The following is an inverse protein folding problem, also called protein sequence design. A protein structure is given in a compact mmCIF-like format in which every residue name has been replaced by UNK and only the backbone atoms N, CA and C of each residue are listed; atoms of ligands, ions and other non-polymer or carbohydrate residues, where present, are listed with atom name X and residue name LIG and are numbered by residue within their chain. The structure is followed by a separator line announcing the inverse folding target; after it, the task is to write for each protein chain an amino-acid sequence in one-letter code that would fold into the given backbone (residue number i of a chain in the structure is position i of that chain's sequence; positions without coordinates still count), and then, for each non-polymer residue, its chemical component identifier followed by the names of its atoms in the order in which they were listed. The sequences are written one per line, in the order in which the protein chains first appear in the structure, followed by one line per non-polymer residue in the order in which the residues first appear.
data_IF_558920528789
#
_entry.id   IF_558920528789
#
_cell.length_a   1.000
_cell.length_b   1.000
_cell.length_c   1.000
_cell.angle_alpha   90.00
_cell.angle_beta   90.00
_cell.angle_gamma   90.00
#
_symmetry.space_group_name_H-M   'P 1'
#
loop_
_entity.id
_entity.type
_entity.pdbx_description
1 polymer ?
#
# COMPACT_ATOMS: atom_id res chain seq x y z
N UNK A 1 19.36 -11.68 -33.56
CA UNK A 1 18.19 -12.42 -32.89
C UNK A 1 18.64 -12.85 -31.20
N UNK A 2 19.07 -11.56 -30.60
CA UNK A 2 19.99 -12.28 -29.54
C UNK A 2 18.84 -12.16 -28.27
N UNK A 3 19.50 -13.13 -27.14
CA UNK A 3 18.85 -13.70 -26.46
C UNK A 3 18.11 -12.64 -25.34
N UNK A 4 17.02 -12.05 -25.30
CA UNK A 4 16.62 -10.98 -24.64
C UNK A 4 15.94 -11.74 -23.58
N UNK A 5 15.10 -13.06 -23.90
CA UNK A 5 14.86 -13.91 -22.40
C UNK A 5 15.78 -14.13 -21.58
N UNK A 6 17.11 -14.42 -21.85
CA UNK A 6 17.84 -14.91 -20.66
C UNK A 6 18.39 -14.17 -19.83
N UNK A 7 18.60 -12.56 -20.36
CA UNK A 7 18.92 -11.66 -19.52
C UNK A 7 17.65 -10.98 -18.92
N UNK A 8 16.37 -11.00 -19.08
CA UNK A 8 15.08 -10.35 -18.45
C UNK A 8 15.06 -11.55 -17.18
N UNK A 9 15.32 -13.04 -17.23
CA UNK A 9 14.78 -13.92 -16.33
C UNK A 9 16.20 -14.63 -15.51
N UNK A 10 17.29 -13.74 -15.49
CA UNK A 10 18.75 -13.26 -15.12
C UNK A 10 18.31 -11.87 -13.84
N UNK A 11 17.88 -11.29 -14.81
CA UNK A 11 17.03 -9.91 -13.95
C UNK A 11 16.23 -9.97 -13.03
N UNK A 12 14.95 -11.08 -13.57
CA UNK A 12 14.13 -11.17 -12.68
C UNK A 12 14.42 -12.11 -11.38
N UNK A 13 15.20 -12.92 -11.29
CA UNK A 13 16.04 -13.95 -10.38
C UNK A 13 16.69 -13.03 -9.13
N UNK A 14 17.63 -11.85 -9.83
CA UNK A 14 18.41 -11.37 -9.16
C UNK A 14 17.67 -9.90 -8.65
N UNK A 15 16.37 -9.88 -8.98
CA UNK A 15 15.27 -8.68 -8.09
C UNK A 15 14.56 -9.58 -6.92
N UNK A 16 13.62 -10.63 -7.41
CA UNK A 16 13.40 -11.87 -6.85
C UNK A 16 14.10 -11.84 -5.19
N UNK A 17 15.24 -12.24 -5.24
CA UNK A 17 16.72 -11.91 -4.27
C UNK A 17 15.99 -10.63 -3.47
N UNK A 18 15.94 -9.36 -4.45
CA UNK A 18 16.21 -8.16 -3.56
C UNK A 18 15.40 -8.24 -2.59
N UNK A 19 13.86 -8.55 -2.25
CA UNK A 19 12.98 -8.23 -1.88
C UNK A 19 12.50 -9.09 -0.62
N UNK A 20 12.40 -10.41 -1.09
CA UNK A 20 12.89 -11.23 0.14
C UNK A 20 13.64 -10.75 1.34
N UNK A 21 14.94 -10.31 0.45
CA UNK A 21 15.62 -9.29 1.72
C UNK A 21 14.55 -7.98 1.87
N UNK A 22 13.78 -7.24 1.92
CA UNK A 22 13.32 -6.34 1.83
C UNK A 22 12.54 -6.78 3.74
N UNK A 23 11.91 -7.85 3.37
CA UNK A 23 10.86 -8.30 4.27
C UNK A 23 11.98 -8.70 5.96
N UNK A 24 13.35 -9.89 4.95
CA UNK A 24 14.49 -10.20 6.01
C UNK A 24 15.29 -8.94 6.19
N UNK A 25 15.42 -8.19 5.74
CA UNK A 25 16.02 -6.67 6.36
C UNK A 25 15.28 -6.10 7.45
N UNK A 26 13.79 -6.47 7.32
CA UNK A 26 13.09 -5.67 8.46
C UNK A 26 13.49 -6.15 9.93
N UNK A 27 14.03 -7.62 9.72
CA UNK A 27 14.96 -8.16 10.85
C UNK A 27 15.92 -7.33 11.91
N UNK A 28 16.04 -6.57 11.00
CA UNK A 28 17.31 -5.47 11.58
C UNK A 28 16.66 -4.45 11.48
N UNK A 29 16.11 -3.84 12.89
CA UNK A 29 16.00 -2.77 14.05
C UNK A 29 16.99 -1.83 13.23
N UNK A 30 18.24 -1.80 13.06
CA UNK A 30 19.02 -0.84 12.53
C UNK A 30 19.09 -0.11 11.51
N UNK A 31 18.45 -0.94 10.75
CA UNK A 31 18.69 -0.42 9.18
C UNK A 31 17.42 0.48 9.06
N UNK A 32 17.53 1.31 9.16
CA UNK A 32 16.32 2.64 8.74
C UNK A 32 16.18 3.29 7.99
N UNK A 33 16.97 2.62 6.53
CA UNK A 33 16.58 2.87 5.08
C UNK A 33 15.65 1.92 4.92
N UNK A 34 15.67 0.48 5.09
CA UNK A 34 14.71 -0.24 5.18
C UNK A 34 12.97 0.42 5.81
N UNK A 35 13.23 0.35 6.96
CA UNK A 35 11.93 0.56 8.08
C UNK A 35 11.22 2.01 7.17
N UNK A 36 12.12 2.92 6.67
CA UNK A 36 11.41 4.16 5.83
C UNK A 36 10.73 3.88 4.56
N UNK A 37 11.65 2.89 3.66
CA UNK A 37 10.90 2.25 2.74
C UNK A 37 9.39 1.44 2.64
N UNK A 38 9.73 0.25 3.81
CA UNK A 38 8.53 -0.13 3.91
C UNK A 38 7.46 1.15 4.56
N UNK A 39 7.53 1.98 5.55
CA UNK A 39 6.84 2.86 5.99
C UNK A 39 6.10 3.64 4.52
N UNK A 40 7.27 4.22 4.37
CA UNK A 40 6.55 5.11 3.10
C UNK A 40 5.99 4.29 1.85
N UNK A 41 6.04 3.05 1.88
CA UNK A 41 4.99 1.79 0.86
C UNK A 41 3.51 1.98 1.66
N UNK A 42 3.62 1.81 2.66
CA UNK A 42 2.35 0.85 3.43
C UNK A 42 1.52 1.78 4.28
N UNK A 43 2.27 2.90 4.71
CA UNK A 43 1.05 3.25 5.52
C UNK A 43 0.05 3.91 5.15
N UNK A 44 -0.07 4.36 3.58
CA UNK A 44 -1.02 5.07 3.10
C UNK A 44 -2.00 4.24 2.77
N UNK A 45 -1.79 2.87 2.61
CA UNK A 45 -2.71 1.44 2.31
C UNK A 45 -3.41 1.49 3.33
N UNK A 46 -2.61 1.40 5.01
CA UNK A 46 -3.22 0.74 6.27
C UNK A 46 -4.27 2.02 6.70
N UNK A 47 -3.91 3.27 6.36
CA UNK A 47 -4.64 4.19 6.99
C UNK A 47 -6.21 4.74 5.84
N UNK A 48 -5.59 4.24 4.15
CA UNK A 48 -7.25 4.10 3.86
C UNK A 48 -8.20 3.32 4.09
N UNK A 49 -7.36 2.23 4.12
CA UNK A 49 -8.56 0.73 4.67
C UNK A 49 -9.05 0.97 5.95
N UNK A 50 -7.92 2.31 7.35
CA UNK A 50 -9.00 2.29 8.47
C UNK A 50 -9.90 3.09 8.07
N UNK A 51 -9.71 4.24 7.57
CA UNK A 51 -10.71 4.91 7.27
C UNK A 51 -12.02 4.19 6.67
N UNK A 52 -11.74 3.82 5.12
CA UNK A 52 -12.70 2.87 4.70
C UNK A 52 -13.61 1.99 5.40
N UNK A 53 -13.08 1.25 6.35
CA UNK A 53 -13.91 0.25 7.66
C UNK A 53 -14.19 1.44 8.67
N UNK A 54 -14.54 2.67 8.72
CA UNK A 54 -15.13 3.08 9.48
C UNK A 54 -14.59 3.90 10.78
N UNK A 55 -13.13 3.86 10.85
CA UNK A 55 -12.45 4.52 11.67
C UNK A 55 -12.50 5.73 11.47
N UNK A 56 -12.52 6.63 12.87
CA UNK A 56 -11.99 7.96 12.36
C UNK A 56 -10.50 8.56 11.72
N UNK A 57 -10.27 9.72 11.44
CA UNK A 57 -8.52 10.10 11.26
C UNK A 57 -7.62 9.63 12.20
N UNK A 58 -8.17 9.72 13.37
CA UNK A 58 -6.97 9.59 14.36
C UNK A 58 -6.80 8.02 14.70
N UNK A 59 -7.78 7.27 14.85
CA UNK A 59 -7.53 6.20 15.44
C UNK A 59 -7.29 4.57 13.61
N UNK A 60 -7.55 6.12 12.71
CA UNK A 60 -6.94 5.05 11.49
C UNK A 60 -4.87 5.41 11.50
N UNK A 61 -4.54 6.71 12.31
CA UNK A 61 -3.44 7.18 12.21
C UNK A 61 -3.02 6.38 13.57
N UNK A 62 -3.65 5.74 14.30
CA UNK A 62 -2.76 5.19 15.59
C UNK A 62 -2.84 3.26 14.92
N UNK A 63 -3.80 2.93 14.18
CA UNK A 63 -3.76 1.63 13.59
C UNK A 63 -2.56 1.62 12.49
N UNK A 64 -2.26 2.65 11.93
CA UNK A 64 -1.02 2.31 11.17
C UNK A 64 0.51 2.69 12.44
N UNK A 65 0.32 3.35 13.21
CA UNK A 65 1.58 3.33 14.38
C UNK A 65 1.73 1.77 14.83
N UNK A 66 0.75 1.37 15.49
CA UNK A 66 0.19 -0.02 16.17
C UNK A 66 0.39 -1.10 15.11
N UNK A 67 0.32 -1.13 14.01
CA UNK A 67 1.04 -2.17 13.12
C UNK A 67 2.08 -2.10 12.99
N UNK A 68 2.67 -1.00 12.32
CA UNK A 68 4.12 -0.78 12.13
C UNK A 68 4.66 -1.15 13.46
N UNK A 69 4.74 -0.64 14.54
CA UNK A 69 4.78 -1.17 15.79
C UNK A 69 5.23 -2.58 15.83
N UNK A 70 4.05 -3.51 15.60
CA UNK A 70 3.81 -4.41 15.85
C UNK A 70 4.61 -5.37 15.14
N UNK A 71 4.92 -4.93 13.59
CA UNK A 71 6.00 -5.73 12.81
C UNK A 71 7.61 -5.76 13.60
N UNK A 72 7.31 -3.91 13.86
CA UNK A 72 8.70 -4.06 14.61
C UNK A 72 9.35 -4.97 15.53
N UNK A 73 7.94 -5.04 16.47
CA UNK A 73 8.38 -5.78 17.69
C UNK A 73 8.62 -7.35 17.48
N UNK A 74 7.83 -7.73 16.44
CA UNK A 74 8.20 -8.82 15.93
C UNK A 74 8.94 -9.77 15.37
N UNK A 75 10.15 -8.77 14.48
CA UNK A 75 11.22 -8.70 13.65
C UNK A 75 12.04 -9.27 14.19
N UNK A 76 11.80 -9.34 15.30
CA UNK A 76 12.96 -10.42 16.24
C UNK A 76 12.88 -11.85 16.56
N UNK A 77 12.00 -12.65 16.21
CA UNK A 77 11.17 -13.54 15.57
C UNK A 77 10.70 -14.53 14.59
N UNK A 78 11.54 -14.11 13.74
CA UNK A 78 11.07 -14.69 12.27
C UNK A 78 9.43 -13.98 11.84
N UNK A 79 9.20 -12.82 11.42
CA UNK A 79 8.25 -12.55 11.39
C UNK A 79 7.15 -12.61 10.40
N UNK A 80 7.72 -12.91 9.34
CA UNK A 80 6.68 -13.22 8.08
C UNK A 80 7.22 -14.98 7.51
N UNK A 81 6.79 -15.59 7.60
CA UNK A 81 6.92 -16.70 6.85
C UNK A 81 6.34 -16.62 5.21
N UNK A 82 7.02 -17.13 4.38
CA UNK A 82 6.47 -17.30 2.99
C UNK A 82 6.03 -18.29 2.48
N UNK A 83 6.68 -19.54 3.61
CA UNK A 83 5.65 -20.68 3.50
C UNK A 83 4.44 -20.84 4.39
N UNK A 84 3.96 -20.09 5.09
CA UNK A 84 2.69 -19.95 5.35
C UNK A 84 1.77 -19.34 4.84
N UNK A 85 2.15 -18.06 4.05
CA UNK A 85 1.08 -17.30 3.16
C UNK A 85 1.81 -16.14 2.24
N UNK A 86 1.15 -15.64 1.63
CA UNK A 86 1.43 -14.37 1.16
C UNK A 86 2.51 -12.94 2.35
N UNK A 87 3.03 -12.08 1.59
CA UNK A 87 2.99 -11.14 2.33
C UNK A 87 1.67 -9.99 2.48
N UNK A 88 1.03 -10.19 1.23
CA UNK A 88 -0.11 -9.35 0.96
C UNK A 88 -0.87 -9.42 2.27
N UNK A 89 -1.49 -10.82 2.71
CA UNK A 89 -2.32 -11.61 3.58
C UNK A 89 -1.42 -10.76 4.79
N UNK A 90 -0.41 -11.71 5.18
CA UNK A 90 -0.13 -11.32 6.33
C UNK A 90 0.17 -9.87 6.94
N UNK A 91 0.53 -8.42 5.97
CA UNK A 91 0.04 -7.76 6.24
C UNK A 91 -1.50 -6.24 7.05
N UNK A 92 -2.51 -7.85 5.72
CA UNK A 92 -4.10 -7.52 6.33
C UNK A 92 -4.22 -8.02 7.29
N UNK A 93 -3.75 -9.27 7.52
CA UNK A 93 -4.05 -9.54 9.28
C UNK A 93 -3.88 -8.84 10.30
N UNK A 94 -2.60 -8.47 10.12
CA UNK A 94 -1.81 -7.67 11.18
C UNK A 94 -2.65 -5.86 11.16
N UNK A 95 -3.05 -5.75 10.34
CA UNK A 95 -3.91 -4.50 9.96
C UNK A 95 -5.42 -4.66 10.58
N UNK A 96 -6.03 -5.36 10.13
CA UNK A 96 -7.12 -6.55 10.72
C UNK A 96 -7.53 -6.25 11.97
N UNK A 97 -6.39 -6.74 13.10
CA UNK A 97 -6.43 -6.95 14.13
C UNK A 97 -6.46 -5.66 15.05
N UNK A 98 -5.53 -4.54 14.43
CA UNK A 98 -5.66 -3.13 14.73
C UNK A 98 -6.86 -2.53 14.97
N UNK A 99 -7.35 -2.67 13.72
CA UNK A 99 -8.49 -1.84 13.53
C UNK A 99 -9.72 -2.54 14.14
N UNK A 100 -9.97 -3.55 14.46
CA UNK A 100 -10.78 -4.26 15.55
C UNK A 100 -10.27 -4.01 16.91
N UNK A 101 -9.11 -3.68 17.28
CA UNK A 101 -8.92 -3.59 18.69
C UNK A 101 -9.11 -2.40 18.76
N UNK A 102 -9.58 -1.09 17.41
CA UNK A 102 -9.86 0.13 17.85
C UNK A 102 -11.23 0.46 17.85
N UNK A 103 -12.04 -1.03 17.17
CA UNK A 103 -13.15 -0.83 17.38
C UNK A 103 -14.05 -1.18 18.99
N UNK A 104 -12.94 -2.09 19.57
CA UNK A 104 -13.18 -2.80 20.86
C UNK A 104 -13.05 -1.64 21.88
N UNK A 105 -11.88 -0.45 21.81
CA UNK A 105 -11.72 0.17 22.13
C UNK A 105 -12.64 0.87 22.62
N UNK A 106 -13.29 1.90 21.35
CA UNK A 106 -14.36 2.77 20.99
C UNK A 106 -15.43 2.17 21.66
N UNK A 107 -15.97 1.05 21.71
CA UNK A 107 -17.18 0.10 22.68
C UNK A 107 -17.12 0.38 23.77
N UNK A 108 -15.49 0.10 24.47
CA UNK A 108 -15.57 0.32 26.03
C UNK A 108 -15.54 1.79 26.40
N UNK A 109 -15.16 2.43 25.75
CA UNK A 109 -14.89 3.94 26.04
C UNK A 109 -16.35 4.66 25.66
N UNK A 110 -17.24 4.37 24.57
CA UNK A 110 -18.72 4.60 24.93
C UNK A 110 -19.44 4.11 26.19
N UNK A 111 -18.76 2.79 26.27
CA UNK A 111 -20.15 1.64 27.48
C UNK A 111 -19.30 2.62 28.73
N UNK A 112 -18.48 3.00 28.94
CA UNK A 112 -17.73 3.97 30.15
C UNK A 112 -18.73 5.64 30.35
N UNK A 113 -18.39 6.19 29.07
CA UNK A 113 -18.88 7.33 29.19
C UNK A 113 -20.43 7.59 29.13
N UNK A 114 -21.52 6.12 29.10
CA UNK A 114 -22.49 5.98 29.28
C UNK A 114 -22.65 5.33 30.34
N UNK A 115 -22.32 5.34 30.78
CA UNK A 115 -22.35 4.22 32.18
C UNK A 115 -22.90 5.62 33.64
N UNK A 116 -22.92 6.84 33.38
CA UNK A 116 -23.59 7.62 34.12
C UNK A 116 -24.97 8.17 33.47
N UNK A 117 -25.85 7.32 32.46
CA UNK A 117 -26.68 7.18 32.27
C UNK A 117 -28.17 6.50 32.34
N UNK A 118 -29.03 7.27 33.15
CA UNK A 118 -29.90 5.93 33.80
C UNK A 118 -30.66 5.29 33.22
N UNK A 119 -31.04 4.91 31.68
CA UNK A 119 -31.33 3.72 30.96
C UNK A 119 -30.58 3.35 30.42
N UNK A 120 -30.62 2.24 30.51
CA UNK A 120 -29.54 0.89 30.47
C UNK A 120 -30.14 0.33 29.04
N UNK A 121 -31.57 0.69 28.17
CA UNK A 121 -31.68 0.01 26.92
C UNK A 121 -31.24 1.47 26.16
N UNK A 122 -30.75 2.76 26.01
CA UNK A 122 -30.22 4.05 25.79
C UNK A 122 -28.62 3.28 25.68
N UNK A 123 -28.08 2.70 26.59
CA UNK A 123 -26.83 2.49 26.80
C UNK A 123 -26.46 1.23 25.90
N UNK A 124 -27.06 0.22 26.17
CA UNK A 124 -26.88 -1.07 25.08
C UNK A 124 -26.91 -0.64 23.21
N UNK A 125 -28.13 0.37 23.24
CA UNK A 125 -28.38 1.06 21.94
C UNK A 125 -27.13 1.34 21.62
N UNK A 126 -26.92 2.24 22.03
CA UNK A 126 -25.55 3.25 21.63
C UNK A 126 -24.00 2.67 21.62
N UNK A 127 -24.12 1.45 22.03
CA UNK A 127 -22.67 0.15 22.27
C UNK A 127 -22.99 -0.46 20.61
N UNK A 128 -23.99 -0.99 20.76
CA UNK A 128 -24.25 -2.29 19.52
C UNK A 128 -24.19 -0.96 17.86
N UNK A 129 -24.56 0.38 18.12
CA UNK A 129 -24.46 0.98 16.96
C UNK A 129 -23.20 1.27 16.68
N UNK A 130 -22.06 0.84 17.21
CA UNK A 130 -20.41 0.71 16.88
C UNK A 130 -20.66 -0.78 15.79
N UNK A 131 -20.29 -0.70 14.53
CA UNK A 131 -20.52 -1.66 13.59
C UNK A 131 -18.89 -2.15 13.41
N UNK A 132 -18.84 -3.29 13.41
CA UNK A 132 -17.33 -3.92 13.48
C UNK A 132 -17.58 -4.18 12.21
N UNK A 133 -16.48 -3.90 11.13
CA UNK A 133 -16.40 -4.32 9.63
C UNK A 133 -16.37 -5.81 9.49
N UNK A 134 -17.66 -6.61 8.78
CA UNK A 134 -17.49 -7.59 8.67
C UNK A 134 -16.10 -8.04 7.57
N UNK A 135 -15.50 -9.37 7.59
CA UNK A 135 -14.18 -9.42 7.48
C UNK A 135 -14.62 -9.53 5.71
N UNK A 136 -15.23 -10.16 5.29
CA UNK A 136 -15.40 -10.42 3.73
C UNK A 136 -15.54 -9.00 3.17
N UNK A 137 -16.00 -7.47 3.93
CA UNK A 137 -16.08 -6.52 3.24
C UNK A 137 -14.72 -5.74 3.55
N UNK A 138 -14.00 -6.13 4.99
CA UNK A 138 -12.50 -5.64 4.68
C UNK A 138 -11.46 -6.43 3.51
N UNK A 139 -11.51 -7.57 3.64
CA UNK A 139 -10.74 -7.96 2.31
C UNK A 139 -11.17 -7.46 0.87
N UNK A 140 -12.14 -7.18 0.65
CA UNK A 140 -12.39 -6.58 -0.92
C UNK A 140 -12.14 -4.57 -0.76
N UNK A 141 -12.22 -4.31 0.38
CA UNK A 141 -11.35 -2.98 0.40
C UNK A 141 -10.10 -3.02 0.57
N UNK A 142 -9.38 -4.19 1.17
CA UNK A 142 -8.03 -4.45 1.48
C UNK A 142 -7.74 -4.59 -0.22
N UNK A 143 -8.05 -5.61 -1.05
CA UNK A 143 -8.03 -6.05 -2.33
C UNK A 143 -8.03 -4.65 -3.05
N UNK A 144 -8.69 -3.67 -3.28
CA UNK A 144 -9.30 -2.53 -3.99
C UNK A 144 -7.90 -1.48 -3.49
N UNK A 145 -7.11 -1.59 -2.31
CA UNK A 145 -6.63 -0.39 -1.62
C UNK A 145 -5.03 -0.94 -1.87
N UNK A 146 -5.11 -2.06 -1.64
CA UNK A 146 -3.82 -2.93 -2.14
C UNK A 146 -3.21 -2.58 -3.56
N UNK A 147 -4.53 -3.08 -4.43
CA UNK A 147 -3.70 -2.42 -6.22
C UNK A 147 -3.61 -1.09 -6.51
N UNK A 148 -4.08 0.06 -5.65
CA UNK A 148 -4.00 1.27 -5.70
C UNK A 148 -2.87 1.69 -5.36
N UNK A 149 -2.46 1.35 -4.27
CA UNK A 149 -0.91 1.24 -3.32
C UNK A 149 -0.08 1.26 -4.21
N UNK A 150 -0.22 -0.17 -4.87
CA UNK A 150 1.35 -0.80 -5.81
C UNK A 150 1.33 0.36 -7.01
N UNK A 151 0.18 0.88 -7.39
CA UNK A 151 0.02 1.20 -8.90
C UNK A 151 1.07 2.93 -8.17
N UNK A 152 0.72 3.76 -6.76
CA UNK A 152 0.60 5.11 -6.18
C UNK A 152 2.35 4.57 -6.06
N UNK A 153 2.83 3.53 -5.67
CA UNK A 153 4.05 3.25 -5.01
C UNK A 153 5.19 3.16 -6.51
N UNK A 154 4.61 2.53 -7.76
CA UNK A 154 5.23 2.21 -8.78
C UNK A 154 5.61 3.34 -9.35
N UNK A 155 4.81 4.18 -9.33
CA UNK A 155 4.65 5.68 -10.06
C UNK A 155 5.78 6.43 -9.89
N UNK A 156 5.28 6.55 -7.93
CA UNK A 156 6.31 6.98 -7.33
C UNK A 156 8.07 6.83 -7.57
N UNK A 157 8.60 5.14 -7.76
CA UNK A 157 9.59 4.77 -8.24
C UNK A 157 9.62 5.32 -9.73
N UNK A 158 8.61 5.15 -10.90
CA UNK A 158 8.89 5.43 -12.00
C UNK A 158 9.56 6.88 -12.04
N UNK A 159 8.90 7.72 -11.09
CA UNK A 159 9.08 9.35 -11.48
C UNK A 159 10.67 9.73 -11.11
N UNK A 160 11.34 8.87 -10.32
CA UNK A 160 12.87 9.16 -9.59
C UNK A 160 13.69 8.68 -10.66
N UNK A 161 12.84 7.96 -11.72
CA UNK A 161 14.03 7.15 -12.82
C UNK A 161 14.19 7.62 -14.25
N UNK A 162 13.01 8.57 -13.98
CA UNK A 162 12.83 9.65 -15.80
C UNK A 162 12.99 10.67 -15.54
N UNK A 163 13.45 11.75 -16.97
CA UNK A 163 13.18 13.07 -16.45
C UNK A 163 12.04 13.49 -16.41
N UNK A 164 11.85 14.94 -15.51
CA UNK A 164 11.00 15.00 -15.42
C UNK A 164 9.19 15.41 -16.51
N UNK A 165 10.66 16.26 -17.67
CA UNK A 165 9.68 16.29 -18.86
C UNK A 165 8.69 14.91 -19.21
N UNK A 166 9.42 13.90 -19.74
CA UNK A 166 9.39 12.82 -19.72
C UNK A 166 8.38 12.28 -18.81
N UNK A 167 8.19 12.59 -17.63
CA UNK A 167 7.10 11.78 -16.61
C UNK A 167 5.88 12.71 -17.03
N UNK A 168 6.10 14.14 -17.48
CA UNK A 168 4.59 15.32 -16.89
C UNK A 168 4.28 14.81 -18.54
N UNK A 169 4.64 14.40 -19.77
CA UNK A 169 4.27 13.66 -20.85
C UNK A 169 3.49 12.57 -20.52
N UNK A 170 4.26 11.00 -19.80
CA UNK A 170 3.45 10.56 -19.45
C UNK A 170 2.06 10.70 -18.61
N UNK A 171 1.94 11.12 -17.68
CA UNK A 171 0.87 11.83 -16.52
C UNK A 171 -0.27 12.68 -17.51
N UNK A 172 0.02 13.54 -18.50
CA UNK A 172 -0.80 14.32 -19.22
C UNK A 172 -1.46 12.67 -20.33
N UNK A 173 -0.72 12.02 -20.95
CA UNK A 173 -1.49 11.52 -22.18
C UNK A 173 -1.62 9.84 -21.35
N UNK A 174 -1.22 9.60 -20.79
CA UNK A 174 -1.11 8.50 -20.13
C UNK A 174 -2.35 8.41 -18.76
N UNK A 175 -2.11 9.29 -17.88
CA UNK A 175 -2.74 9.00 -16.29
C UNK A 175 -4.10 10.15 -16.07
N UNK A 176 -3.51 10.95 -17.42
CA UNK A 176 -5.04 12.15 -17.57
C UNK A 176 -5.95 11.82 -18.81
N UNK A 177 -5.48 10.77 -19.66
CA UNK A 177 -6.19 10.41 -20.97
C UNK A 177 -5.74 11.70 -21.63
N UNK A 178 -5.05 12.85 -21.95
CA UNK A 178 -5.14 13.48 -22.95
C UNK A 178 -5.35 13.30 -24.26
N UNK A 179 -5.63 13.48 -25.09
CA UNK A 179 -5.23 13.09 -26.60
C UNK A 179 -3.80 13.90 -26.92
N UNK A 180 -2.97 12.91 -27.92
CA UNK A 180 -1.93 13.34 -28.20
C UNK A 180 -1.52 14.89 -29.00
N UNK A 181 -2.35 15.02 -29.49
CA UNK A 181 -2.00 16.78 -30.25
C UNK A 181 -2.26 18.10 -28.86
N UNK A 182 -3.58 17.96 -27.83
CA UNK A 182 -3.30 18.57 -26.72
C UNK A 182 -1.90 18.68 -25.93
N UNK A 183 -0.80 17.20 -26.15
CA UNK A 183 -0.12 17.15 -24.94
C UNK A 183 0.93 18.06 -26.04
N UNK A 184 0.75 17.99 -27.25
CA UNK A 184 1.85 18.55 -28.35
C UNK A 184 1.91 19.90 -27.84
N UNK A 185 0.38 20.38 -28.03
CA UNK A 185 0.67 22.03 -27.89
C UNK A 185 0.71 22.54 -26.79
N UNK A 186 0.17 21.55 -25.47
CA UNK A 186 0.85 22.34 -24.25
C UNK A 186 2.20 22.37 -23.35
N UNK A 187 2.84 20.62 -23.99
CA UNK A 187 3.85 20.70 -23.37
C UNK A 187 5.14 21.26 -24.24
N UNK A 188 4.57 21.79 -25.54
CA UNK A 188 5.55 22.43 -26.98
C UNK A 188 6.61 21.31 -27.02
N UNK A 189 6.13 20.01 -27.41
CA UNK A 189 6.55 18.62 -27.45
C UNK A 189 6.14 18.06 -28.70
N UNK A 190 7.08 16.96 -29.52
CA UNK A 190 6.56 16.68 -30.94
C UNK A 190 5.42 15.22 -31.00
N UNK A 191 4.70 15.04 -31.33
CA UNK A 191 3.76 13.67 -31.56
C UNK A 191 4.87 12.57 -31.23
N UNK A 192 6.53 12.12 -32.03
CA UNK A 192 7.00 11.00 -31.70
C UNK A 192 7.50 11.53 -30.30
N UNK A 193 7.53 12.38 -29.49
CA UNK A 193 7.80 12.67 -28.20
C UNK A 193 6.86 11.81 -27.18
N UNK A 194 5.39 12.28 -27.42
CA UNK A 194 4.85 11.74 -26.69
C UNK A 194 4.61 10.36 -27.07
N UNK A 195 4.75 9.59 -27.82
CA UNK A 195 4.46 8.21 -28.06
C UNK A 195 6.34 7.32 -27.53
N UNK A 196 6.94 8.31 -27.65
CA UNK A 196 7.84 7.63 -26.86
C UNK A 196 8.13 7.65 -25.38
N UNK A 197 8.03 8.98 -24.74
CA UNK A 197 7.82 8.57 -23.74
C UNK A 197 6.53 7.81 -23.25
N UNK A 198 5.45 7.91 -23.80
CA UNK A 198 4.25 6.61 -23.30
C UNK A 198 5.09 5.15 -23.35
N UNK A 199 5.98 4.72 -24.25
CA UNK A 199 6.26 3.62 -24.67
C UNK A 199 7.88 3.38 -23.25
N UNK A 200 8.73 4.29 -23.16
CA UNK A 200 9.59 3.92 -22.41
C UNK A 200 9.12 4.15 -20.97
N UNK A 201 8.63 5.05 -20.19
CA UNK A 201 7.95 5.27 -18.92
C UNK A 201 6.74 4.22 -18.64
N UNK A 202 6.15 3.58 -19.95
CA UNK A 202 5.43 3.06 -19.28
C UNK A 202 5.61 1.35 -19.27
N UNK A 203 7.45 1.20 -20.07
CA UNK A 203 7.78 0.08 -19.52
C UNK A 203 8.47 0.00 -18.36
N UNK A 204 8.94 1.22 -17.91
CA UNK A 204 9.32 0.78 -16.57
C UNK A 204 8.44 0.83 -15.37
N UNK A 205 7.50 1.52 -15.47
CA UNK A 205 5.99 1.39 -15.02
C UNK A 205 5.75 0.09 -14.76
N UNK A 206 5.66 -0.90 -15.94
CA UNK A 206 5.60 -2.52 -15.90
C UNK A 206 6.60 -3.04 -14.94
N UNK A 207 7.45 -2.75 -14.88
CA UNK A 207 8.83 -3.62 -14.38
C UNK A 207 8.39 -3.30 -12.68
N UNK A 208 8.25 -1.74 -12.48
CA UNK A 208 8.25 -1.61 -11.32
C UNK A 208 6.92 -2.11 -10.52
N UNK A 209 6.08 -2.54 -11.36
CA UNK A 209 4.73 -3.01 -10.54
C UNK A 209 4.70 -4.49 -10.79
N UNK A 210 5.43 -5.37 -11.68
CA UNK A 210 5.58 -6.90 -11.19
C UNK A 210 6.89 -6.54 -10.45
N UNK A 211 7.59 -6.14 -10.00
CA UNK A 211 8.21 -6.11 -9.06
C UNK A 211 7.52 -5.41 -7.96
N UNK A 212 6.74 -5.42 -7.40
CA UNK A 212 6.18 -4.83 -6.72
C UNK A 212 4.88 -6.29 -6.25
N UNK A 213 4.26 -6.68 -7.31
CA UNK A 213 3.44 -7.72 -7.33
C UNK A 213 3.82 -9.05 -6.88
N UNK A 214 5.60 -9.19 -7.41
CA UNK A 214 5.59 -10.79 -6.90
C UNK A 214 6.35 -10.54 -5.49
N UNK A 215 6.21 -9.55 -5.06
CA UNK A 215 6.87 -9.18 -3.56
C UNK A 215 5.20 -9.53 -2.53
N UNK A 216 4.68 -9.40 -2.95
CA UNK A 216 3.33 -10.12 -2.25
C UNK A 216 2.35 -10.94 -2.64
N UNK A 217 3.01 -12.02 -3.08
CA UNK A 217 2.84 -13.60 -3.65
C UNK A 217 3.30 -14.38 -2.51
#
# INVERSE_FOLDING_TARGET
MVDDNKDDAKLVSAYAQTRKSLIAKLDNWEDQRTWDDFYKTYWKLIYAVGLKAGLRSEEAFDVVQETILSIAKQSKKNMYDPDKGSFKSWLMNMTRWRINDQFRKRKKDTAMNISEWEDEGQRVAAVERIEDPQSGTLERLWDVEWKKNLADAALARVRAQVSPKQYQIFDCYVIREWDAGKVQDRLGVSMSQVYLAKHRVGKILKKELARLNEDAG
#
